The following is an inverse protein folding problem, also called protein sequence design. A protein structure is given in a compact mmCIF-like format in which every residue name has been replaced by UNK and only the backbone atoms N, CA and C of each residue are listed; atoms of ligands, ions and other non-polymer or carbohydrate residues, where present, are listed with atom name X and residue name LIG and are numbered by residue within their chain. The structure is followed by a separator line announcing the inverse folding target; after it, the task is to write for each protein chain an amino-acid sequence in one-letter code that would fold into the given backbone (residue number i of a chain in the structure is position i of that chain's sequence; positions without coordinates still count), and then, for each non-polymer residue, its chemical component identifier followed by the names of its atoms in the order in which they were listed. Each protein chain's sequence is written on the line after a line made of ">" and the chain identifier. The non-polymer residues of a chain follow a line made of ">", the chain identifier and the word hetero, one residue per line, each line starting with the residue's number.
data_IF_871958260980
#
_entry.id   IF_871958260980
#
_cell.length_a   1.000
_cell.length_b   1.000
_cell.length_c   1.000
_cell.angle_alpha   90.00
_cell.angle_beta   90.00
_cell.angle_gamma   90.00
#
_symmetry.space_group_name_H-M   'P 1'
#
loop_
_entity.id
_entity.type
_entity.pdbx_description
1 polymer ?
#
# COMPACT_ATOMS: atom_id res chain seq x y z
N UNK A 1 25.67 -2.92 9.76
CA UNK A 1 24.16 -2.89 10.25
C UNK A 1 22.97 -2.09 8.71
N UNK A 2 23.92 -1.08 8.11
CA UNK A 2 23.06 -0.52 7.29
C UNK A 2 21.98 -1.52 5.79
N UNK A 3 23.08 -2.23 5.67
CA UNK A 3 22.97 -3.35 4.01
C UNK A 3 22.05 -4.26 4.49
N UNK A 4 21.80 -4.65 6.11
CA UNK A 4 20.81 -5.18 6.66
C UNK A 4 19.41 -5.30 6.52
N UNK A 5 19.35 -3.79 7.19
CA UNK A 5 17.90 -2.94 6.93
C UNK A 5 17.55 -2.69 5.55
N UNK A 6 18.36 -2.25 5.04
CA UNK A 6 17.94 -2.24 3.27
C UNK A 6 17.52 -3.53 2.98
N UNK A 7 18.14 -4.31 2.70
CA UNK A 7 17.62 -5.38 2.48
C UNK A 7 16.15 -6.23 2.99
N UNK A 8 15.99 -5.84 4.39
CA UNK A 8 14.99 -6.58 5.31
C UNK A 8 13.99 -5.13 4.81
N UNK A 9 13.92 -3.74 4.05
CA UNK A 9 12.75 -2.95 4.18
C UNK A 9 12.46 -3.07 2.26
N UNK A 10 13.49 -3.07 1.46
CA UNK A 10 12.84 -3.92 0.27
C UNK A 10 12.17 -5.28 0.27
N UNK A 11 12.52 -6.28 0.94
CA UNK A 11 11.91 -7.39 1.05
C UNK A 11 10.29 -7.32 1.54
N UNK A 12 10.14 -6.62 3.10
CA UNK A 12 8.87 -6.01 3.61
C UNK A 12 7.91 -5.02 2.00
N UNK A 13 8.88 -4.23 1.51
CA UNK A 13 7.50 -3.83 0.38
C UNK A 13 7.46 -4.89 -0.97
N UNK A 14 8.03 -5.63 -0.91
CA UNK A 14 8.22 -6.38 -1.81
C UNK A 14 6.85 -8.06 -1.40
N UNK A 15 6.93 -7.84 -0.37
CA UNK A 15 6.35 -9.26 0.29
C UNK A 15 4.27 -8.61 -0.09
N UNK A 16 4.34 -6.94 0.93
CA UNK A 16 3.42 -6.20 0.47
C UNK A 16 2.44 -6.60 -0.92
N UNK A 17 3.63 -5.68 -1.71
CA UNK A 17 2.78 -6.20 -3.59
C UNK A 17 2.28 -7.66 -3.83
N UNK A 18 3.60 -8.17 -3.50
CA UNK A 18 3.12 -10.05 -3.55
C UNK A 18 2.05 -10.25 -2.97
N UNK A 19 1.70 -10.11 -1.40
CA UNK A 19 0.93 -10.56 -0.88
C UNK A 19 -0.30 -9.89 -0.74
N UNK A 20 -0.28 -8.73 -1.47
CA UNK A 20 -1.91 -7.96 -1.98
C UNK A 20 -2.35 -8.75 -3.38
N UNK A 21 -1.54 -8.95 -4.00
CA UNK A 21 -1.88 -9.90 -5.44
C UNK A 21 -2.65 -11.19 -4.98
N UNK A 22 -2.09 -11.87 -4.19
CA UNK A 22 -2.38 -13.24 -3.77
C UNK A 22 -3.63 -13.24 -3.47
N UNK A 23 -3.90 -12.06 -2.43
CA UNK A 23 -5.13 -11.80 -1.94
C UNK A 23 -6.01 -11.38 -2.35
N UNK A 24 -6.01 -10.32 -3.10
CA UNK A 24 -6.78 -10.13 -4.57
C UNK A 24 -7.19 -11.43 -5.22
N UNK A 25 -6.32 -12.14 -5.95
CA UNK A 25 -6.94 -13.13 -6.45
C UNK A 25 -7.97 -13.96 -6.09
N UNK A 26 -7.55 -14.25 -4.62
CA UNK A 26 -8.10 -15.04 -4.11
C UNK A 26 -9.49 -14.51 -3.61
N UNK A 27 -9.86 -13.79 -3.19
CA UNK A 27 -10.80 -12.73 -3.57
C UNK A 27 -11.48 -12.68 -4.67
N UNK A 28 -10.97 -12.76 -5.47
CA UNK A 28 -11.55 -12.84 -6.81
C UNK A 28 -12.40 -14.33 -7.26
N UNK A 29 -11.41 -15.23 -6.78
CA UNK A 29 -11.62 -16.64 -6.73
C UNK A 29 -12.64 -17.23 -6.16
N UNK A 30 -12.84 -16.93 -4.94
CA UNK A 30 -14.21 -17.49 -3.89
C UNK A 30 -15.00 -16.25 -4.31
N UNK A 31 -14.89 -15.18 -5.00
CA UNK A 31 -16.10 -14.54 -5.71
C UNK A 31 -16.72 -14.96 -6.64
N UNK A 32 -16.02 -15.61 -7.84
CA UNK A 32 -16.48 -16.23 -8.65
C UNK A 32 -16.92 -17.62 -8.28
N UNK A 33 -16.44 -18.43 -7.52
CA UNK A 33 -16.80 -19.58 -7.17
C UNK A 33 -18.17 -19.39 -6.35
N UNK A 34 -18.02 -18.97 -4.73
CA UNK A 34 -19.10 -18.71 -3.90
C UNK A 34 -20.63 -18.01 -4.09
N UNK A 35 -20.23 -17.06 -5.27
CA UNK A 35 -21.30 -16.43 -6.25
C UNK A 35 -22.42 -17.54 -6.94
N UNK A 36 -21.47 -19.15 -7.05
CA UNK A 36 -22.28 -19.86 -8.01
C UNK A 36 -23.47 -21.16 -6.70
N UNK A 37 -22.55 -20.94 -5.33
CA UNK A 37 -23.55 -21.72 -4.20
C UNK A 37 -24.22 -20.24 -3.18
N UNK A 38 -24.45 -19.04 -3.77
CA UNK A 38 -25.06 -18.32 -2.82
C UNK A 38 -26.75 -18.19 -2.45
N UNK A 39 -27.09 -18.64 -1.45
CA UNK A 39 -28.87 -18.36 -0.65
C UNK A 39 -28.82 -17.05 -1.04
N UNK A 40 -29.78 -16.47 -1.57
CA UNK A 40 -30.54 -15.04 -0.99
C UNK A 40 -30.22 -14.24 0.09
N UNK A 41 -29.97 -14.76 1.46
CA UNK A 41 -29.91 -14.23 2.74
C UNK A 41 -28.50 -13.51 2.59
N UNK A 42 -27.39 -13.93 2.21
CA UNK A 42 -26.39 -13.29 2.31
C UNK A 42 -25.93 -11.97 1.08
N UNK A 43 -26.71 -12.41 0.42
CA UNK A 43 -27.09 -11.29 -0.68
C UNK A 43 -27.29 -10.04 0.08
N UNK A 44 -28.03 -9.58 0.99
CA UNK A 44 -28.54 -8.82 1.62
C UNK A 44 -27.86 -8.54 3.10
N UNK A 45 -27.63 -9.47 3.51
CA UNK A 45 -26.45 -9.02 4.88
C UNK A 45 -24.69 -9.02 4.78
N UNK A 46 -23.97 -9.70 3.42
CA UNK A 46 -22.83 -9.47 3.52
C UNK A 46 -22.19 -8.10 3.69
N UNK A 47 -20.98 -8.53 4.74
CA UNK A 47 -20.16 -7.24 4.66
C UNK A 47 -19.60 -6.65 3.63
N UNK A 48 -20.02 -7.11 2.81
CA UNK A 48 -19.29 -6.45 1.37
C UNK A 48 -20.85 -5.83 0.76
N UNK A 49 -21.61 -5.32 0.68
CA UNK A 49 -22.83 -4.68 0.66
C UNK A 49 -22.77 -4.05 -1.02
N UNK A 50 -21.63 -4.16 -1.17
CA UNK A 50 -21.11 -3.40 -2.52
C UNK A 50 -20.97 -4.41 -3.57
N UNK A 51 -21.15 -5.73 -3.92
CA UNK A 51 -20.39 -7.29 -4.34
C UNK A 51 -20.45 -7.00 -5.96
N UNK A 52 -20.91 -6.25 -6.79
CA UNK A 52 -20.83 -5.67 -8.35
C UNK A 52 -19.30 -4.74 -8.26
N UNK A 53 -18.85 -4.11 -7.20
CA UNK A 53 -17.50 -3.33 -7.03
C UNK A 53 -16.69 -4.30 -6.72
N UNK A 54 -16.85 -5.80 -6.01
CA UNK A 54 -15.13 -6.50 -6.26
C UNK A 54 -15.08 -6.52 -6.58
N UNK A 55 -14.71 -7.20 -8.41
CA UNK A 55 -13.86 -7.31 -9.23
C UNK A 55 -13.42 -6.28 -9.76
N UNK A 56 -13.90 -5.21 -9.78
CA UNK A 56 -13.07 -3.47 -10.25
C UNK A 56 -11.89 -3.18 -8.92
N UNK A 57 -12.36 -3.82 -7.85
CA UNK A 57 -12.04 -2.97 -6.53
C UNK A 57 -10.56 -4.13 -6.73
N UNK A 58 -10.65 -5.13 -6.78
CA UNK A 58 -9.62 -6.21 -6.50
C UNK A 58 -9.17 -5.65 -8.24
N UNK A 59 -9.19 -5.63 -9.18
CA UNK A 59 -8.39 -5.38 -10.27
C UNK A 59 -7.41 -3.90 -9.90
N UNK A 60 -7.90 -3.25 -9.38
CA UNK A 60 -7.41 -1.89 -8.71
C UNK A 60 -5.70 -1.78 -7.67
N UNK A 61 -6.37 -3.59 -7.35
CA UNK A 61 -5.53 -3.40 -6.06
C UNK A 61 -3.89 -4.58 -7.02
N UNK A 62 -4.45 -5.21 -7.30
CA UNK A 62 -3.49 -6.15 -8.50
C UNK A 62 -2.37 -5.62 -9.10
N UNK A 63 -3.30 -3.99 -10.06
CA UNK A 63 -2.47 -3.10 -10.88
C UNK A 63 -1.55 -2.44 -10.00
N UNK A 64 -2.51 -1.41 -8.83
CA UNK A 64 -1.41 -0.84 -8.16
C UNK A 64 -0.62 -1.24 -7.39
N UNK A 65 -0.75 -2.80 -6.84
CA UNK A 65 0.29 -3.84 -6.42
C UNK A 65 1.53 -4.28 -6.98
N UNK A 66 1.39 -4.83 -8.70
CA UNK A 66 2.25 -4.72 -9.59
C UNK A 66 3.61 -3.44 -9.84
N UNK A 67 2.21 -2.25 -9.64
CA UNK A 67 3.06 -0.61 -9.95
C UNK A 67 4.21 -0.78 -9.40
N UNK A 68 3.67 -1.15 -7.23
CA UNK A 68 4.52 -1.19 -6.16
C UNK A 68 5.61 -1.94 -6.56
N UNK A 69 5.40 -3.26 -7.21
CA UNK A 69 6.81 -3.98 -7.34
C UNK A 69 7.80 -3.75 -8.30
N UNK A 70 7.01 -3.08 -9.36
CA UNK A 70 7.90 -2.33 -10.36
C UNK A 70 8.77 -1.43 -10.11
N UNK A 71 8.32 -0.47 -8.77
CA UNK A 71 8.74 0.56 -9.01
C UNK A 71 9.85 0.43 -7.98
N UNK A 72 9.67 -0.50 -6.90
CA UNK A 72 10.57 -1.01 -6.16
C UNK A 72 11.74 -1.68 -7.28
N UNK A 73 11.80 -2.36 -8.28
CA UNK A 73 12.70 -2.97 -9.05
C UNK A 73 13.43 -1.97 -9.39
N UNK A 74 13.13 -0.61 -9.90
CA UNK A 74 13.36 0.02 -10.72
C UNK A 74 13.53 1.44 -10.13
N UNK A 75 13.54 1.47 -8.58
CA UNK A 75 13.93 2.45 -7.44
C UNK A 75 12.88 3.62 -7.75
N UNK A 76 11.84 3.82 -8.49
CA UNK A 76 11.27 4.65 -8.89
C UNK A 76 10.04 5.32 -7.81
N UNK A 77 10.19 5.89 -6.74
CA UNK A 77 9.02 6.55 -5.82
C UNK A 77 7.81 6.67 -6.37
N UNK A 78 7.32 7.31 -7.43
CA UNK A 78 6.38 7.44 -8.29
C UNK A 78 5.48 5.99 -8.48
N UNK A 79 6.08 5.39 -8.54
CA UNK A 79 5.08 3.73 -8.28
C UNK A 79 4.36 3.31 -7.18
N UNK A 80 4.35 4.15 -6.07
CA UNK A 80 4.59 4.06 -4.76
C UNK A 80 2.74 4.73 -4.63
N UNK A 81 2.52 6.31 -5.42
CA UNK A 81 1.28 6.66 -5.33
C UNK A 81 0.05 5.40 -5.51
N UNK A 82 -0.14 5.19 -6.70
CA UNK A 82 -1.30 3.70 -7.09
C UNK A 82 -1.70 3.28 -5.70
N UNK A 83 -0.66 2.33 -4.88
CA UNK A 83 -1.45 1.85 -3.76
C UNK A 83 -1.71 2.72 -3.12
N UNK A 84 -1.02 4.10 -2.36
CA UNK A 84 -1.67 4.91 -1.68
C UNK A 84 -3.18 5.13 -2.14
N UNK A 85 -2.82 5.46 -2.94
CA UNK A 85 -4.27 6.10 -4.05
C UNK A 85 -5.63 5.00 -3.93
N UNK A 86 -5.42 4.09 -3.74
CA UNK A 86 -6.65 2.52 -4.09
C UNK A 86 -6.59 2.57 -2.47
N UNK A 87 -5.58 2.37 -1.34
CA UNK A 87 -6.26 2.55 -0.15
C UNK A 87 -6.73 3.76 0.83
N UNK A 88 -6.36 4.94 0.19
CA UNK A 88 -7.08 5.99 0.64
C UNK A 88 -8.67 5.99 0.38
N UNK A 89 -8.89 5.19 -1.06
CA UNK A 89 -10.45 5.19 -1.74
C UNK A 89 -11.25 4.50 -0.68
N UNK A 90 -10.69 3.15 -1.05
CA UNK A 90 -10.81 2.02 -0.18
C UNK A 90 -11.15 2.42 1.41
N UNK A 91 -10.57 3.12 1.87
CA UNK A 91 -10.51 3.52 3.52
C UNK A 91 -11.84 4.74 3.17
N UNK A 92 -12.11 5.74 2.51
CA UNK A 92 -13.16 6.47 2.27
C UNK A 92 -14.39 5.49 2.22
N UNK A 93 -14.55 4.93 1.02
CA UNK A 93 -16.02 4.00 0.64
C UNK A 93 -15.82 3.69 2.27
N UNK A 94 -15.08 2.63 2.95
CA UNK A 94 -15.25 1.77 4.19
C UNK A 94 -15.96 2.89 5.16
N UNK A 95 -15.58 4.10 5.69
CA UNK A 95 -16.10 5.19 6.27
C UNK A 95 -17.37 5.75 6.07
N UNK A 96 -17.79 5.65 4.58
CA UNK A 96 -18.80 6.38 4.14
C UNK A 96 -19.95 4.85 4.56
N UNK A 97 -19.87 4.01 4.18
CA UNK A 97 -20.66 2.38 4.77
C UNK A 97 -20.56 2.75 6.42
N UNK A 98 -19.49 2.58 7.08
CA UNK A 98 -19.76 2.88 8.64
C UNK A 98 -20.34 3.97 9.46
N UNK A 99 -20.29 4.96 8.26
CA UNK A 99 -21.17 5.97 9.01
C UNK A 99 -22.92 6.17 8.52
N UNK A 100 -23.16 5.63 7.48
CA UNK A 100 -24.35 4.93 6.49
C UNK A 100 -25.18 3.55 7.62
N UNK A 101 -24.31 2.47 8.12
CA UNK A 101 -25.03 1.84 8.57
C UNK A 101 -25.35 2.21 9.89
N UNK A 102 -24.04 3.17 10.70
CA UNK A 102 -24.26 3.84 12.18
C UNK A 102 -25.75 4.69 11.89
N UNK A 103 -25.88 5.36 10.45
CA UNK A 103 -27.61 5.99 10.18
C UNK A 103 -28.64 5.54 9.86
N UNK A 104 -28.39 4.07 9.77
CA UNK A 104 -29.68 3.20 9.28
C UNK A 104 -30.49 2.48 10.07
N UNK A 105 -30.95 3.10 11.48
CA UNK A 105 -31.04 2.83 12.61
C UNK A 105 -32.45 1.95 13.51
N UNK A 106 -32.27 0.43 12.95
CA UNK A 106 -33.45 -0.15 12.53
C UNK A 106 -33.25 -1.95 12.96
N UNK A 107 -31.91 -2.87 12.94
CA UNK A 107 -32.13 -3.80 13.11
C UNK A 107 -31.15 -4.12 13.99
N UNK A 108 -31.11 -4.96 15.02
CA UNK A 108 -30.01 -5.46 16.14
C UNK A 108 -29.05 -6.32 15.64
N UNK A 109 -29.18 -7.08 14.16
CA UNK A 109 -27.94 -7.79 13.91
C UNK A 109 -27.06 -7.20 13.57
N UNK A 110 -27.00 -5.84 12.86
CA UNK A 110 -25.79 -4.74 11.79
C UNK A 110 -24.79 -4.95 12.85
N UNK A 111 -24.96 -4.40 14.28
CA UNK A 111 -24.17 -4.20 15.49
C UNK A 111 -23.04 -4.96 15.09
N UNK A 112 -22.80 -5.62 15.22
CA UNK A 112 -22.03 -7.30 15.25
C UNK A 112 -20.90 -6.87 14.19
N UNK A 113 -21.28 -6.64 12.96
CA UNK A 113 -20.44 -6.12 11.62
C UNK A 113 -20.49 -5.26 11.16
N UNK A 114 -20.54 -3.92 12.76
CA UNK A 114 -19.79 -2.96 12.36
C UNK A 114 -18.42 -2.51 12.83
N UNK A 115 -17.44 -2.35 11.85
CA UNK A 115 -16.38 -2.61 12.44
C UNK A 115 -15.83 -1.61 13.74
N UNK A 116 -16.55 -0.39 13.71
CA UNK A 116 -16.32 0.52 14.92
C UNK A 116 -16.83 -0.16 16.03
N UNK A 117 -17.79 -1.45 16.45
CA UNK A 117 -17.99 -1.99 17.13
C UNK A 117 -17.91 -3.41 17.93
N UNK A 118 -16.99 -3.87 16.71
CA UNK A 118 -15.80 -5.20 17.27
C UNK A 118 -14.58 -4.99 16.81
N UNK A 119 -14.07 -4.58 17.91
CA UNK A 119 -12.60 -4.60 18.45
C UNK A 119 -11.68 -5.70 17.89
N UNK A 120 -12.23 -7.15 17.99
CA UNK A 120 -11.45 -7.95 17.26
C UNK A 120 -11.40 -8.19 15.96
N UNK A 121 -12.44 -7.24 15.45
CA UNK A 121 -12.42 -7.33 13.73
C UNK A 121 -10.89 -5.82 13.42
N UNK A 122 -11.35 -4.47 14.41
CA UNK A 122 -10.99 -3.46 14.05
C UNK A 122 -9.11 -3.35 14.67
N UNK A 123 -9.09 -3.74 15.10
CA UNK A 123 -7.49 -4.05 15.84
C UNK A 123 -6.22 -4.93 15.04
N UNK A 124 -6.69 -5.97 14.30
CA UNK A 124 -5.88 -6.17 13.14
C UNK A 124 -6.16 -5.80 11.69
N UNK A 125 -7.30 -5.09 11.57
CA UNK A 125 -7.05 -4.25 10.27
C UNK A 125 -6.49 -3.34 10.34
N UNK A 126 -6.79 -2.22 11.62
CA UNK A 126 -5.57 -1.29 12.04
C UNK A 126 -4.21 -1.17 12.18
N UNK A 127 -3.75 -2.17 12.26
CA UNK A 127 -2.57 -2.44 12.82
C UNK A 127 -2.01 -2.73 11.40
N UNK A 128 -2.31 -4.05 10.47
CA UNK A 128 -2.08 -3.93 9.22
C UNK A 128 -1.81 -3.08 7.94
N UNK A 129 -2.85 -1.96 8.29
CA UNK A 129 -2.53 -0.34 7.75
C UNK A 129 -1.38 0.11 7.83
N UNK A 130 -1.46 0.49 9.21
CA UNK A 130 -0.26 0.91 10.05
C UNK A 130 1.27 0.22 9.40
N UNK A 131 1.24 -0.80 9.79
CA UNK A 131 2.74 -1.46 8.97
C UNK A 131 2.80 -1.31 8.02
N UNK A 132 1.77 -1.56 6.49
CA UNK A 132 2.11 -1.05 5.78
C UNK A 132 2.25 0.50 5.19
N UNK A 133 1.84 1.43 5.46
CA UNK A 133 1.84 2.91 5.79
C UNK A 133 3.43 2.65 6.18
N UNK A 134 3.93 2.49 7.28
CA UNK A 134 5.75 2.88 8.04
C UNK A 134 6.08 1.92 6.99
N UNK A 135 6.15 0.68 6.29
CA UNK A 135 6.86 -0.02 5.40
C UNK A 135 7.56 0.88 3.87
N UNK A 136 5.70 1.72 3.65
CA UNK A 136 5.94 2.75 2.51
C UNK A 136 6.62 3.73 2.60
N UNK A 137 6.59 4.45 3.79
CA UNK A 137 7.50 5.46 4.37
C UNK A 137 8.47 5.44 4.73
N UNK A 138 9.45 4.37 5.30
CA UNK A 138 10.69 3.12 5.06
C UNK A 138 11.26 3.24 3.62
N UNK A 139 10.52 2.72 2.96
CA UNK A 139 10.94 2.31 1.35
C UNK A 139 11.03 3.59 0.84
N UNK A 140 10.26 4.60 1.00
CA UNK A 140 10.19 6.11 0.34
C UNK A 140 12.05 6.85 0.50
N UNK A 141 11.70 6.81 1.87
CA UNK A 141 13.18 7.49 2.59
C UNK A 141 14.44 6.97 2.66
N UNK A 142 13.78 5.23 2.33
CA UNK A 142 15.46 4.55 1.55
C UNK A 142 15.86 4.78 0.19
N UNK A 143 14.94 4.84 -0.72
CA UNK A 143 15.23 5.61 -2.20
C UNK A 143 15.37 7.00 -2.18
N UNK A 144 14.86 7.63 -1.45
CA UNK A 144 14.99 10.00 -1.32
C UNK A 144 16.94 9.43 -0.91
N UNK A 145 16.86 9.08 -0.24
CA UNK A 145 18.81 8.91 0.85
C UNK A 145 19.40 8.03 -0.26
N UNK A 146 19.50 7.23 -1.30
CA UNK A 146 20.23 6.55 -1.99
C UNK A 146 20.59 7.70 -3.51
N UNK A 147 19.40 8.36 -3.55
CA UNK A 147 19.45 9.15 -4.83
C UNK A 147 20.06 10.67 -4.11
N UNK A 148 20.59 10.47 -2.78
CA UNK A 148 21.15 12.13 -2.17
C UNK A 148 22.82 11.43 -2.30
N UNK A 149 23.22 10.58 -1.98
CA UNK A 149 24.30 10.29 -1.78
C UNK A 149 25.26 10.04 -3.24
N UNK A 150 24.20 9.53 -4.15
CA UNK A 150 24.99 9.41 -5.51
C UNK A 150 25.20 10.83 -6.14
N UNK A 151 24.88 11.82 -5.77
CA UNK A 151 25.16 13.25 -5.90
C UNK A 151 26.40 14.18 -5.44
N UNK A 152 26.44 13.35 -4.02
CA UNK A 152 27.37 13.77 -3.17
C UNK A 152 28.98 13.63 -3.68
N UNK A 153 29.56 12.87 -4.35
CA UNK A 153 30.72 12.17 -5.26
C UNK A 153 31.39 12.82 -6.18
N UNK A 154 30.69 13.66 -7.14
CA UNK A 154 31.17 14.70 -8.29
C UNK A 154 31.76 15.94 -8.06
N UNK A 155 31.80 16.28 -6.23
CA UNK A 155 32.53 17.79 -6.72
C UNK A 155 33.57 17.69 -5.28
N UNK A 156 34.73 16.88 -5.72
CA UNK A 156 36.21 17.32 -4.94
C UNK A 156 37.02 16.59 -5.96
N UNK A 157 37.51 17.13 -7.03
CA UNK A 157 38.44 17.31 -7.81
C UNK A 157 38.75 18.65 -8.28
N UNK A 158 39.68 19.37 -7.64
CA UNK A 158 40.02 20.48 -8.23
C UNK A 158 41.79 20.48 -7.02
N UNK A 159 42.42 18.77 -7.34
CA UNK A 159 43.93 19.41 -7.89
C UNK A 159 43.95 19.88 -9.30
N UNK A 160 44.06 20.75 -9.51
CA UNK A 160 44.48 21.71 -10.69
C UNK A 160 44.51 22.85 -10.68
N UNK A 161 45.25 23.74 -9.82
CA UNK A 161 46.19 24.89 -10.32
C UNK A 161 47.17 25.33 -8.97
N UNK A 162 47.75 24.45 -8.27
CA UNK A 162 49.10 25.03 -8.27
C UNK A 162 49.90 25.08 -9.83
N UNK A 163 49.60 26.16 -10.14
CA UNK A 163 51.00 27.31 -10.89
C UNK A 163 51.00 28.46 -11.14
N UNK A 164 50.50 29.23 -9.74
CA UNK A 164 51.13 30.65 -10.18
C UNK A 164 52.43 30.84 -9.23
N UNK A 165 53.25 30.47 -9.36
CA UNK A 165 54.90 31.24 -9.43
C UNK A 165 55.21 31.16 -10.60
N UNK A 166 55.66 32.35 -11.34
CA UNK A 166 57.17 32.29 -11.76
C UNK A 166 56.94 32.77 -13.51
N UNK A 167 57.30 34.38 -13.79
CA UNK A 167 58.04 34.81 -14.86
C UNK A 167 56.69 34.78 -15.80
N UNK A 168 56.34 36.28 -16.22
CA UNK A 168 57.72 37.44 -17.48
C UNK A 168 57.07 38.80 -17.20
N UNK A 169 58.00 39.74 -17.34
CA UNK A 169 57.72 41.13 -16.90
C UNK A 169 57.77 42.37 -16.27
#
# INVERSE_FOLDING_TARGET
>A
MEQVIRKFVIFQGLSIGILTIIHSLETVYDYIFDFLQYEMWDYYNDIHGMYEVVIPRELSWIAAASALIFGIHHRKIRYFYPIICVACVVLFIQLVREIVLFWVDQDEQYWEFTLFCNPSLLFPMTCRRVHGMITLIALKRLFESEQSSDNSFVRFNVENEECETSEIS
#
